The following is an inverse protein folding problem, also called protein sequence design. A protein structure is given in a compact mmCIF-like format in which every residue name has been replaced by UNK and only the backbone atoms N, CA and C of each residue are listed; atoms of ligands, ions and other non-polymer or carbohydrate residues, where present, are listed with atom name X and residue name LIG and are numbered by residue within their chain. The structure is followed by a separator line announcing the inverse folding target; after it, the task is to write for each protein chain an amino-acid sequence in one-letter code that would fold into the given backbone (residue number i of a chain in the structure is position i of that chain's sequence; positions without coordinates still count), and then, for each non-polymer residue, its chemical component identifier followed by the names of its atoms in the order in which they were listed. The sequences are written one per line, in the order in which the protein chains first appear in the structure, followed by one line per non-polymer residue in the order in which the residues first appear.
data_IF_609912488126
#
_entry.id   IF_609912488126
#
_cell.length_a   1.000
_cell.length_b   1.000
_cell.length_c   1.000
_cell.angle_alpha   90.00
_cell.angle_beta   90.00
_cell.angle_gamma   90.00
#
_symmetry.space_group_name_H-M   'P 1'
#
loop_
_entity.id
_entity.type
_entity.pdbx_description
1 polymer ?
#
# COMPACT_ATOMS: atom_id res chain seq x y z
N UNK A 1 18.29 7.09 -48.32
CA UNK A 1 18.75 8.37 -47.25
C UNK A 1 18.31 8.37 -46.01
N UNK A 2 18.99 8.24 -44.90
CA UNK A 2 19.43 8.24 -43.64
C UNK A 2 19.51 9.90 -42.88
N UNK A 3 18.95 10.58 -43.38
CA UNK A 3 19.40 11.93 -42.73
C UNK A 3 19.73 11.92 -40.77
N UNK A 4 21.06 12.34 -40.60
CA UNK A 4 21.20 12.50 -39.58
C UNK A 4 20.73 12.96 -38.25
N UNK A 5 20.55 12.54 -37.17
CA UNK A 5 19.32 13.38 -35.79
C UNK A 5 20.09 15.37 -35.96
N UNK A 6 19.25 15.84 -35.68
CA UNK A 6 19.47 17.20 -35.09
C UNK A 6 20.41 17.49 -33.99
N UNK A 7 21.37 18.00 -33.83
CA UNK A 7 21.89 18.29 -32.48
C UNK A 7 21.68 19.54 -31.74
N UNK A 8 21.37 20.25 -32.77
CA UNK A 8 20.83 21.40 -32.39
C UNK A 8 19.76 22.73 -33.20
N UNK A 9 18.81 22.96 -32.72
CA UNK A 9 17.56 23.65 -33.37
C UNK A 9 18.18 24.77 -33.75
N UNK A 10 17.20 24.70 -35.83
CA UNK A 10 17.68 25.74 -36.48
C UNK A 10 16.62 26.92 -36.32
N UNK A 11 15.98 27.46 -35.19
CA UNK A 11 15.46 28.43 -35.03
C UNK A 11 15.65 29.27 -33.70
N UNK A 12 15.94 28.63 -32.70
CA UNK A 12 16.96 29.36 -31.48
C UNK A 12 18.48 29.07 -31.19
N UNK A 13 19.02 28.32 -31.61
CA UNK A 13 20.50 27.75 -31.91
C UNK A 13 20.22 26.98 -30.69
N UNK A 14 19.59 26.61 -29.38
CA UNK A 14 20.04 25.56 -28.18
C UNK A 14 20.30 24.22 -28.65
N UNK A 15 20.92 23.64 -27.91
CA UNK A 15 21.38 22.21 -28.23
C UNK A 15 19.93 21.12 -28.43
N UNK A 16 19.83 20.20 -28.69
CA UNK A 16 18.14 19.31 -28.82
C UNK A 16 18.86 18.26 -27.59
N UNK A 17 18.14 17.80 -26.59
CA UNK A 17 18.75 16.90 -25.79
C UNK A 17 17.13 16.01 -25.62
N UNK A 18 17.22 15.22 -26.06
CA UNK A 18 16.34 13.31 -26.35
C UNK A 18 16.13 13.32 -24.16
N UNK A 19 14.45 13.81 -23.91
CA UNK A 19 14.19 13.36 -22.69
C UNK A 19 14.38 11.34 -23.00
N UNK A 20 15.22 10.76 -22.63
CA UNK A 20 14.84 9.43 -22.48
C UNK A 20 14.38 9.12 -20.61
N UNK A 21 12.99 9.26 -20.88
CA UNK A 21 11.86 8.47 -19.87
C UNK A 21 12.11 9.14 -18.38
N UNK A 22 11.23 9.35 -17.72
CA UNK A 22 10.83 9.78 -16.01
C UNK A 22 11.37 8.28 -15.35
N UNK A 23 12.35 8.55 -14.39
CA UNK A 23 12.47 7.24 -13.66
C UNK A 23 11.28 7.12 -12.91
N UNK A 24 10.47 5.63 -13.10
CA UNK A 24 9.57 5.18 -11.93
C UNK A 24 10.16 5.00 -10.52
N UNK A 25 10.14 5.78 -9.99
CA UNK A 25 10.75 5.73 -8.76
C UNK A 25 9.97 4.14 -7.78
N UNK A 26 10.11 3.35 -7.75
CA UNK A 26 9.34 2.38 -6.68
C UNK A 26 10.09 2.50 -5.69
N UNK A 27 9.17 3.17 -4.33
CA UNK A 27 9.41 3.03 -2.88
C UNK A 27 8.67 1.86 -2.66
N UNK A 28 9.58 0.90 -1.94
CA UNK A 28 9.63 -0.66 -1.86
C UNK A 28 9.03 0.11 -0.63
N UNK A 29 7.34 -0.25 -0.36
CA UNK A 29 7.27 -0.30 1.18
C UNK A 29 7.71 -1.31 1.78
N UNK A 30 8.10 -0.57 3.28
CA UNK A 30 8.65 -1.53 4.26
C UNK A 30 8.20 -3.10 4.25
N UNK A 31 8.68 -4.42 4.04
CA UNK A 31 8.09 -5.34 4.24
C UNK A 31 7.03 -5.30 5.04
N UNK A 32 5.58 -5.90 4.83
CA UNK A 32 4.96 -6.29 5.82
C UNK A 32 5.53 -7.05 7.34
N UNK A 33 4.93 -6.33 8.06
CA UNK A 33 5.43 -6.73 9.52
C UNK A 33 4.80 -8.19 9.59
N UNK A 34 5.97 -9.27 10.23
CA UNK A 34 5.52 -10.56 10.52
C UNK A 34 4.74 -10.82 11.23
N UNK A 35 4.06 -9.91 12.20
CA UNK A 35 2.19 -9.75 12.70
C UNK A 35 1.24 -9.64 11.23
N UNK A 36 1.47 -8.98 10.49
CA UNK A 36 0.83 -8.53 9.27
C UNK A 36 0.28 -9.67 8.35
N UNK A 37 1.76 -10.50 8.09
CA UNK A 37 1.79 -12.09 7.63
C UNK A 37 0.71 -12.69 8.41
N UNK A 38 0.64 -13.10 9.62
CA UNK A 38 0.37 -14.00 10.63
C UNK A 38 -1.35 -13.21 10.57
N UNK A 39 -1.69 -11.93 10.99
CA UNK A 39 -3.49 -11.86 10.82
C UNK A 39 -3.45 -12.48 9.07
N UNK A 40 -2.95 -12.32 8.10
CA UNK A 40 -3.23 -12.83 6.38
C UNK A 40 -3.67 -14.15 6.49
N UNK A 41 -3.08 -15.21 7.62
CA UNK A 41 -2.75 -16.83 7.64
C UNK A 41 -3.88 -16.84 8.62
N UNK A 42 -4.22 -16.18 9.39
CA UNK A 42 -5.63 -16.48 10.13
C UNK A 42 -7.29 -15.72 9.33
N UNK A 43 -6.96 -15.03 8.77
CA UNK A 43 -8.00 -14.68 7.58
C UNK A 43 -8.22 -15.59 6.53
N UNK A 44 -7.14 -16.19 6.43
CA UNK A 44 -7.44 -17.43 5.35
C UNK A 44 -7.76 -19.10 6.02
N UNK A 45 -7.24 -18.89 7.11
CA UNK A 45 -8.09 -20.09 7.67
C UNK A 45 -9.33 -19.91 8.07
N UNK A 46 -9.73 -18.49 8.35
CA UNK A 46 -11.37 -18.33 8.35
C UNK A 46 -11.36 -18.41 10.17
N UNK A 47 -11.06 -18.19 10.53
CA UNK A 47 -10.59 -17.26 12.39
C UNK A 47 -9.69 -16.07 11.90
N UNK A 48 -11.29 -15.61 12.00
CA UNK A 48 -11.73 -13.97 11.71
C UNK A 48 -11.79 -12.97 12.89
N UNK A 49 -12.08 -13.98 14.42
CA UNK A 49 -12.13 -13.16 15.44
C UNK A 49 -10.65 -13.02 16.30
N UNK A 50 -9.41 -13.94 16.24
CA UNK A 50 -8.36 -14.14 16.30
C UNK A 50 -7.06 -12.97 15.02
N UNK A 51 -7.72 -13.03 13.95
CA UNK A 51 -6.87 -12.17 13.19
C UNK A 51 -7.45 -10.70 13.51
N UNK A 52 -8.70 -10.48 13.99
CA UNK A 52 -9.14 -9.17 14.72
C UNK A 52 -7.98 -8.92 15.33
N UNK A 53 -7.74 -9.79 16.54
CA UNK A 53 -7.86 -9.13 17.90
C UNK A 53 -5.99 -8.56 18.28
N UNK A 54 -5.39 -9.66 16.73
CA UNK A 54 -4.01 -9.21 16.48
C UNK A 54 -3.73 -7.99 15.59
N UNK A 55 -4.84 -7.61 15.00
CA UNK A 55 -4.99 -6.34 14.19
C UNK A 55 -4.61 -5.13 15.18
N UNK A 56 -6.23 -5.37 16.35
CA UNK A 56 -6.37 -4.38 16.96
C UNK A 56 -4.90 -4.09 17.90
N UNK A 57 -4.11 -4.98 18.02
CA UNK A 57 -3.20 -5.08 19.19
C UNK A 57 -2.13 -4.50 18.40
N UNK A 58 -1.88 -4.54 16.94
CA UNK A 58 -0.35 -4.27 16.59
C UNK A 58 -0.93 -2.52 16.06
N UNK A 59 -2.28 -2.48 16.17
CA UNK A 59 -2.65 -1.01 15.82
C UNK A 59 -2.41 -0.03 16.71
N UNK A 60 -2.93 -0.69 18.07
CA UNK A 60 -2.31 0.32 19.58
C UNK A 60 -1.33 0.29 19.40
N UNK A 61 -0.33 -0.46 19.31
CA UNK A 61 1.33 -1.03 19.28
C UNK A 61 2.00 0.19 18.82
N UNK A 62 1.18 0.39 17.21
CA UNK A 62 2.20 1.06 16.35
C UNK A 62 1.39 2.35 15.80
N UNK A 63 0.00 2.81 16.21
CA UNK A 63 -0.88 3.64 16.35
C UNK A 63 -1.39 3.64 14.73
N UNK A 64 -1.30 2.45 14.12
CA UNK A 64 -1.35 2.08 11.97
C UNK A 64 -3.31 2.23 12.22
N UNK A 65 -3.88 3.21 11.74
CA UNK A 65 -5.31 3.28 11.46
C UNK A 65 -5.57 2.50 10.20
N UNK A 66 -4.69 1.60 9.62
CA UNK A 66 -5.09 0.75 8.75
C UNK A 66 -5.26 -0.44 9.08
N UNK A 67 -4.34 -0.40 10.56
CA UNK A 67 -4.82 -2.51 11.04
C UNK A 67 -5.92 -2.23 12.12
N UNK A 68 -6.29 -0.65 12.34
CA UNK A 68 -7.49 -0.99 12.89
C UNK A 68 -8.68 -0.80 12.10
N UNK A 69 -9.08 -0.40 11.08
CA UNK A 69 -10.26 -0.84 10.20
C UNK A 69 -10.40 -2.18 9.81
N UNK A 70 -8.83 -3.00 9.75
CA UNK A 70 -9.17 -4.05 8.88
C UNK A 70 -9.20 -4.88 10.05
N UNK A 71 -9.07 -4.70 11.42
CA UNK A 71 -9.86 -5.29 12.63
C UNK A 71 -11.09 -5.32 12.88
N UNK A 72 -11.81 -4.19 12.87
CA UNK A 72 -13.26 -3.40 12.85
C UNK A 72 -13.97 -4.35 11.43
N UNK A 73 -13.46 -4.70 10.55
CA UNK A 73 -13.70 -5.64 9.54
C UNK A 73 -13.76 -6.83 9.34
N UNK A 74 -12.51 -7.53 10.45
CA UNK A 74 -12.53 -8.85 10.63
C UNK A 74 -13.37 -9.25 11.96
N UNK A 75 -13.88 -8.58 12.97
CA UNK A 75 -14.71 -8.98 13.57
C UNK A 75 -15.80 -9.05 13.34
N UNK A 76 -16.35 -7.94 12.42
CA UNK A 76 -17.46 -8.23 11.60
C UNK A 76 -18.13 -8.96 11.10
N UNK A 77 -16.62 -9.78 10.35
CA UNK A 77 -16.41 -11.53 9.57
C UNK A 77 -17.13 -12.07 10.51
N UNK A 78 -16.30 -12.54 12.17
CA UNK A 78 -16.20 -12.93 12.53
C UNK A 78 -17.84 -13.15 13.64
N UNK A 79 -18.78 -11.98 13.27
CA UNK A 79 -20.03 -12.23 13.72
C UNK A 79 -20.37 -11.29 14.91
N UNK A 80 -19.17 -10.38 14.93
CA UNK A 80 -19.49 -9.50 15.95
C UNK A 80 -20.42 -8.21 15.63
N UNK A 81 -21.19 -7.90 15.94
CA UNK A 81 -21.99 -6.44 16.11
C UNK A 81 -22.01 -5.22 16.69
N UNK A 82 -20.78 -4.75 16.09
CA UNK A 82 -20.16 -3.18 16.82
C UNK A 82 -21.79 -2.10 17.29
N UNK A 83 -23.30 -2.21 16.62
CA UNK A 83 -23.69 -1.92 16.12
C UNK A 83 -24.87 -1.35 17.39
N UNK A 84 -24.06 -1.91 18.77
CA UNK A 84 -24.43 -1.50 20.29
C UNK A 84 -24.02 -0.38 20.48
N UNK A 85 -22.86 0.66 20.38
CA UNK A 85 -22.67 1.44 20.83
C UNK A 85 -23.12 2.97 20.28
N UNK A 86 -23.90 3.17 19.14
CA UNK A 86 -24.73 4.16 19.08
C UNK A 86 -25.62 4.18 19.81
N UNK A 87 -25.43 5.06 20.88
CA UNK A 87 -26.00 5.56 22.32
C UNK A 87 -25.89 6.65 22.90
#
# INVERSE_FOLDING_TARGET
MSESALAVCPQCKNPISRVLFAPTVVIKGRPPAETDRKIKEYEKEGKWSHAAELADKEAEKTKREDLKTRALEDYKKAGYNFDKYDT
#
